data_IF_621415097458
#
_entry.id   IF_621415097458
#
_cell.length_a   1.000
_cell.length_b   1.000
_cell.length_c   1.000
_cell.angle_alpha   90.00
_cell.angle_beta   90.00
_cell.angle_gamma   90.00
#
_symmetry.space_group_name_H-M   'P 1'
#
loop_
_entity.id
_entity.type
_entity.pdbx_description
1 polymer ?
#
# COMPACT_ATOMS: atom_id res chain seq x y z
N UNK A 1 31.20 -33.78 -19.79
CA UNK A 1 31.20 -34.09 -18.63
C UNK A 1 30.95 -33.09 -17.59
N UNK A 2 29.30 -32.36 -18.07
CA UNK A 2 29.35 -31.34 -17.47
C UNK A 2 27.97 -31.47 -16.52
N UNK A 3 27.78 -31.76 -15.26
CA UNK A 3 26.98 -32.38 -14.35
C UNK A 3 25.77 -31.09 -14.15
N UNK A 4 24.84 -30.98 -15.01
CA UNK A 4 22.95 -30.39 -14.82
C UNK A 4 23.09 -30.64 -12.84
N UNK A 5 23.19 -29.90 -12.20
CA UNK A 5 22.71 -29.70 -11.05
C UNK A 5 21.40 -29.50 -10.73
N UNK A 6 20.71 -30.53 -11.04
CA UNK A 6 18.97 -31.01 -10.83
C UNK A 6 18.71 -30.31 -9.31
N UNK A 7 18.03 -29.18 -9.07
CA UNK A 7 17.96 -28.33 -7.73
C UNK A 7 16.16 -28.84 -8.16
N UNK A 8 15.53 -30.20 -7.88
CA UNK A 8 14.28 -30.62 -7.42
C UNK A 8 13.87 -29.95 -6.25
N UNK A 9 13.26 -29.02 -6.76
CA UNK A 9 12.30 -28.30 -4.92
C UNK A 9 11.63 -29.08 -4.26
N UNK A 10 11.92 -29.84 -3.27
CA UNK A 10 11.39 -30.99 -2.36
C UNK A 10 9.92 -29.89 -1.50
N UNK A 11 8.77 -30.49 -2.11
CA UNK A 11 7.77 -29.75 -1.70
C UNK A 11 7.54 -29.93 0.05
N UNK A 12 8.59 -29.12 1.14
CA UNK A 12 8.08 -29.31 2.10
C UNK A 12 7.23 -28.48 2.57
N UNK A 13 6.08 -30.05 3.01
CA UNK A 13 5.09 -29.42 4.49
C UNK A 13 6.07 -30.23 5.31
N UNK A 14 6.41 -28.31 6.13
CA UNK A 14 7.15 -28.76 7.39
C UNK A 14 6.48 -27.91 8.13
N UNK A 15 5.01 -28.07 9.32
CA UNK A 15 4.09 -27.36 10.15
C UNK A 15 5.69 -27.51 11.57
N UNK A 16 7.34 -26.38 11.20
CA UNK A 16 8.19 -26.21 11.94
C UNK A 16 8.84 -25.39 12.21
N UNK A 17 9.48 -24.72 12.96
CA UNK A 17 10.00 -23.51 13.02
C UNK A 17 11.44 -22.90 11.92
N UNK A 18 11.59 -23.99 11.39
CA UNK A 18 12.18 -24.23 9.75
C UNK A 18 11.76 -22.85 8.90
N UNK A 19 10.37 -22.62 9.06
CA UNK A 19 9.73 -21.67 8.20
C UNK A 19 9.43 -20.44 8.51
N UNK A 20 10.61 -20.10 9.71
CA UNK A 20 10.74 -18.77 10.43
C UNK A 20 11.90 -18.19 9.93
N UNK A 21 11.92 -16.83 9.47
CA UNK A 21 13.37 -15.98 9.13
C UNK A 21 14.32 -16.31 10.28
N UNK A 22 15.60 -16.90 9.23
CA UNK A 22 16.75 -16.90 10.01
C UNK A 22 17.45 -15.52 10.99
N UNK A 23 16.67 -14.65 10.53
CA UNK A 23 17.59 -13.28 11.41
C UNK A 23 17.48 -13.02 12.70
N UNK A 24 18.78 -13.07 13.45
CA UNK A 24 18.41 -13.17 14.93
C UNK A 24 19.64 -11.42 14.87
N UNK A 25 19.30 -10.70 15.99
CA UNK A 25 19.90 -9.46 16.16
C UNK A 25 20.81 -9.49 17.45
N UNK A 26 21.00 -10.71 17.91
CA UNK A 26 22.08 -10.84 19.00
C UNK A 26 21.35 -10.68 20.45
N UNK A 27 20.04 -10.27 20.29
CA UNK A 27 19.59 -9.42 22.28
C UNK A 27 18.15 -10.38 22.48
N UNK A 28 18.32 -12.09 21.68
CA UNK A 28 17.39 -12.81 22.17
C UNK A 28 15.95 -12.20 20.82
N UNK A 29 16.02 -11.69 20.02
CA UNK A 29 15.38 -11.02 19.03
C UNK A 29 15.67 -11.92 17.89
N UNK A 30 14.18 -12.26 17.46
CA UNK A 30 14.37 -13.21 16.34
C UNK A 30 13.06 -12.66 15.56
N UNK A 31 13.29 -12.75 14.12
CA UNK A 31 12.39 -12.36 13.28
C UNK A 31 10.80 -13.46 13.28
N UNK A 32 9.92 -12.69 13.57
CA UNK A 32 8.32 -13.89 13.94
C UNK A 32 8.16 -14.12 12.47
N UNK A 33 8.39 -13.38 11.46
CA UNK A 33 7.99 -13.58 10.05
C UNK A 33 8.05 -14.75 8.93
N UNK A 34 8.09 -15.09 7.93
CA UNK A 34 8.07 -16.69 7.38
C UNK A 34 9.36 -16.35 6.19
N UNK A 35 10.18 -17.28 6.25
CA UNK A 35 10.59 -17.53 5.28
C UNK A 35 10.27 -17.36 3.45
N UNK A 36 11.00 -16.65 2.58
CA UNK A 36 10.59 -16.13 1.32
C UNK A 36 10.88 -17.52 0.93
N UNK A 37 10.54 -18.46 -0.29
CA UNK A 37 10.31 -19.48 -1.09
C UNK A 37 11.85 -19.56 -1.26
N UNK A 38 12.66 -20.76 -0.95
CA UNK A 38 13.99 -21.04 -1.99
C UNK A 38 14.86 -20.03 -1.19
N UNK A 39 14.93 -19.17 0.41
CA UNK A 39 15.55 -18.58 1.20
C UNK A 39 15.84 -18.79 2.33
N UNK A 40 16.65 -17.92 3.12
CA UNK A 40 17.17 -18.49 4.62
C UNK A 40 16.13 -17.21 5.46
N UNK A 41 15.77 -16.00 4.66
CA UNK A 41 15.05 -14.80 5.09
C UNK A 41 13.59 -14.46 4.30
N UNK A 42 12.79 -13.61 5.09
CA UNK A 42 11.79 -13.03 5.24
C UNK A 42 11.71 -12.33 3.90
N UNK A 43 10.82 -11.59 3.05
CA UNK A 43 11.09 -11.13 2.16
C UNK A 43 11.56 -9.52 2.11
N UNK A 44 11.31 -8.98 3.64
CA UNK A 44 11.62 -7.87 4.35
C UNK A 44 12.85 -7.56 4.23
N UNK A 45 13.52 -9.04 4.96
CA UNK A 45 15.43 -8.63 5.00
C UNK A 45 15.83 -9.20 3.97
N UNK A 46 15.64 -10.11 3.11
CA UNK A 46 16.23 -10.37 1.82
C UNK A 46 16.35 -8.99 0.84
N UNK A 47 14.83 -8.32 1.04
CA UNK A 47 14.70 -6.92 0.01
C UNK A 47 15.92 -5.76 0.83
N UNK A 48 15.78 -5.34 2.09
CA UNK A 48 17.11 -4.89 3.31
C UNK A 48 18.05 -5.25 2.60
N UNK A 49 18.76 -6.32 2.51
CA UNK A 49 19.78 -7.05 2.46
C UNK A 49 20.19 -6.60 0.67
N UNK A 50 19.52 -6.62 -0.24
CA UNK A 50 19.45 -6.21 -1.60
C UNK A 50 19.62 -4.74 -1.64
N UNK A 51 18.94 -4.07 -0.97
CA UNK A 51 19.27 -2.43 -0.58
C UNK A 51 20.43 -2.11 -0.42
N UNK A 52 20.91 -2.61 0.81
CA UNK A 52 22.31 -2.99 1.03
C UNK A 52 23.41 -2.99 0.12
N UNK A 53 23.17 -3.93 -0.38
CA UNK A 53 24.68 -4.03 -1.42
C UNK A 53 24.23 -3.51 -2.63
N UNK A 54 22.87 -2.51 -3.27
CA UNK A 54 22.97 -1.69 -4.21
C UNK A 54 23.03 -0.16 -3.69
N UNK A 55 24.03 -0.28 -2.05
CA UNK A 55 23.72 0.99 -1.58
C UNK A 55 22.70 1.77 -1.60
N UNK A 56 21.55 1.59 -1.86
CA UNK A 56 20.46 2.19 -1.67
C UNK A 56 19.76 2.48 -0.22
N UNK A 57 19.26 3.59 0.54
CA UNK A 57 18.65 3.80 1.21
C UNK A 57 17.40 3.01 1.55
N UNK A 58 17.42 1.93 2.72
CA UNK A 58 16.23 0.98 2.90
C UNK A 58 15.12 2.05 3.32
N UNK A 59 13.97 2.64 2.36
CA UNK A 59 13.01 3.63 3.14
C UNK A 59 12.12 3.00 4.04
N UNK A 60 11.90 3.40 5.32
CA UNK A 60 11.23 3.62 6.66
C UNK A 60 10.14 2.72 6.28
N UNK A 61 9.31 2.69 5.84
CA UNK A 61 8.19 1.51 5.18
C UNK A 61 8.59 0.28 5.12
N UNK A 62 9.61 -0.01 4.71
CA UNK A 62 10.13 -1.45 4.81
C UNK A 62 11.09 -1.68 6.35
N UNK A 63 11.27 -0.84 7.15
CA UNK A 63 11.71 -1.19 8.37
C UNK A 63 10.71 -1.76 9.45
N UNK A 64 11.42 -3.08 9.98
CA UNK A 64 10.54 -3.48 11.06
C UNK A 64 10.68 -2.98 11.84
N UNK A 65 9.21 -2.23 12.54
CA UNK A 65 9.70 -1.89 14.13
C UNK A 65 9.56 -2.99 14.92
N UNK A 66 10.10 -2.75 16.04
CA UNK A 66 10.71 -4.06 17.53
C UNK A 66 9.87 -3.90 18.19
N UNK A 67 8.45 -4.66 18.52
CA UNK A 67 7.03 -4.06 19.74
C UNK A 67 6.00 -4.20 19.09
N UNK A 68 5.43 -4.92 19.94
CA UNK A 68 3.60 -5.44 20.17
C UNK A 68 3.09 -4.20 19.60
N UNK A 69 3.60 -3.27 19.02
CA UNK A 69 2.72 -1.57 18.86
C UNK A 69 2.12 -1.79 17.28
N UNK A 70 2.73 -3.04 16.38
CA UNK A 70 2.76 -2.43 14.86
C UNK A 70 0.73 -2.01 14.35
N UNK A 71 -0.25 -3.15 15.55
CA UNK A 71 -1.36 -2.88 15.50
C UNK A 71 -1.90 -1.35 15.31
N UNK A 72 -1.43 -0.67 16.30
CA UNK A 72 -2.07 0.54 17.16
C UNK A 72 -1.34 1.43 15.93
N UNK A 73 -0.05 1.44 15.48
CA UNK A 73 0.03 2.48 14.65
C UNK A 73 -0.68 2.07 12.98
N UNK A 74 -0.89 0.92 12.64
CA UNK A 74 -1.79 0.32 11.69
C UNK A 74 -3.03 1.27 11.78
N UNK A 75 -3.35 1.26 12.37
CA UNK A 75 -4.65 1.49 12.95
C UNK A 75 -4.77 3.59 13.35
N UNK A 76 -3.67 3.83 13.39
CA UNK A 76 -3.82 5.78 13.63
C UNK A 76 -3.45 5.63 11.97
N UNK A 77 -2.55 4.75 11.36
CA UNK A 77 -2.63 4.98 9.85
C UNK A 77 -3.64 5.06 8.81
N UNK A 78 -4.52 3.90 9.37
CA UNK A 78 -5.89 3.61 9.02
C UNK A 78 -6.47 4.52 9.12
N UNK A 79 -6.74 5.43 10.51
CA UNK A 79 -7.45 6.53 10.45
C UNK A 79 -7.25 7.91 9.93
N UNK A 80 -5.58 8.26 10.24
CA UNK A 80 -5.49 8.97 9.20
C UNK A 80 -6.04 8.92 7.71
N UNK A 81 -5.38 8.00 7.02
CA UNK A 81 -6.03 7.90 5.71
C UNK A 81 -7.56 7.93 5.53
N UNK A 82 -8.46 7.05 6.26
CA UNK A 82 -10.04 8.00 6.32
C UNK A 82 -9.95 8.88 6.73
N UNK A 83 -9.38 9.95 7.43
CA UNK A 83 -9.18 11.28 7.60
C UNK A 83 -9.28 12.12 6.69
N UNK A 84 -8.36 11.96 6.06
CA UNK A 84 -7.96 12.71 4.36
C UNK A 84 -8.86 12.61 3.54
N UNK A 85 -9.45 11.19 2.99
CA UNK A 85 -10.14 10.70 2.02
C UNK A 85 -11.81 11.79 2.67
N UNK A 86 -12.11 12.00 3.75
CA UNK A 86 -13.36 12.58 4.21
C UNK A 86 -13.03 13.68 3.80
N UNK A 87 -12.18 14.43 3.73
CA UNK A 87 -11.47 15.99 3.82
C UNK A 87 -11.80 16.00 2.17
N UNK A 88 -10.82 15.32 1.17
CA UNK A 88 -11.19 15.50 -0.14
C UNK A 88 -12.19 15.61 -1.13
N UNK A 89 -13.30 14.32 -0.30
CA UNK A 89 -14.96 13.87 -0.58
C UNK A 89 -15.94 15.85 -0.43
N UNK A 90 -15.05 16.33 1.01
CA UNK A 90 -15.81 17.50 1.03
C UNK A 90 -15.53 18.46 0.59
N UNK A 91 -14.46 18.68 -0.08
CA UNK A 91 -13.66 19.61 -0.91
C UNK A 91 -14.67 19.50 -2.55
N UNK A 92 -14.62 18.43 -2.81
CA UNK A 92 -15.18 18.04 -4.52
C UNK A 92 -16.80 18.06 -4.24
N UNK A 93 -18.19 17.65 -3.24
CA UNK A 93 -19.15 18.57 -3.17
C UNK A 93 -19.30 19.74 -3.40
N UNK A 94 -18.67 20.69 -3.00
CA UNK A 94 -18.64 21.93 -3.22
C UNK A 94 -18.56 22.36 -4.03
N UNK A 95 -17.19 21.68 -5.30
CA UNK A 95 -17.01 22.03 -6.81
C UNK A 95 -18.16 21.29 -7.54
N UNK A 96 -18.72 19.89 -6.76
CA UNK A 96 -19.85 19.50 -7.89
C UNK A 96 -20.91 20.02 -7.65
N UNK A 97 -21.27 20.82 -6.85
CA UNK A 97 -22.35 22.55 -6.60
C UNK A 97 -22.40 23.08 -7.64
N UNK A 98 -21.25 23.86 -7.54
CA UNK A 98 -21.09 24.89 -8.42
C UNK A 98 -20.94 24.75 -10.00
N UNK A 99 -20.39 23.42 -10.44
CA UNK A 99 -20.72 23.13 -11.92
C UNK A 99 -21.91 22.69 -11.91
N UNK A 100 -22.81 22.28 -11.17
CA UNK A 100 -24.60 22.00 -11.45
C UNK A 100 -25.23 23.44 -11.56
N UNK A 101 -24.84 24.42 -11.04
CA UNK A 101 -25.24 25.85 -10.85
C UNK A 101 -25.01 26.13 -11.95
N UNK A 102 -23.77 26.35 -12.35
CA UNK A 102 -23.25 26.63 -14.05
C UNK A 102 -24.28 26.46 -14.61
N UNK A 103 -24.55 25.13 -14.95
CA UNK A 103 -25.21 24.25 -15.83
C UNK A 103 -26.69 25.00 -15.90
N UNK A 104 -27.40 24.96 -14.39
CA UNK A 104 -28.55 25.48 -14.63
C UNK A 104 -28.93 26.90 -14.62
N UNK A 105 -27.86 27.78 -14.59
CA UNK A 105 -27.85 29.14 -15.27
C UNK A 105 -28.05 29.31 -16.89
N UNK A 106 -27.26 28.53 -17.46
CA UNK A 106 -26.76 28.40 -18.67
C UNK A 106 -28.36 27.33 -19.60
N UNK A 107 -28.50 27.05 -18.64
CA UNK A 107 -29.95 25.96 -19.77
C UNK A 107 -31.05 26.56 -19.37
N UNK A 108 -31.37 27.87 -18.44
CA UNK A 108 -32.23 28.69 -17.74
C UNK A 108 -31.89 29.56 -19.28
N UNK A 109 -31.02 29.98 -19.59
CA UNK A 109 -30.71 31.23 -20.66
C UNK A 109 -31.15 30.65 -21.71
N UNK A 110 -30.92 29.86 -22.43
CA UNK A 110 -31.34 28.54 -23.61
C UNK A 110 -32.92 28.82 -23.75
N UNK A 111 -33.37 28.38 -22.27
CA UNK A 111 -34.94 28.47 -22.31
C UNK A 111 -35.65 29.80 -22.57
N UNK A 112 -35.12 30.61 -21.74
CA UNK A 112 -35.45 31.33 -22.04
C UNK A 112 -35.41 32.68 -23.43
N UNK A 113 -34.46 32.38 -23.90
CA UNK A 113 -33.65 32.79 -25.24
C UNK A 113 -35.05 32.02 -26.46
N UNK A 114 -35.40 30.85 -26.20
CA UNK A 114 -36.04 30.25 -26.96
C UNK A 114 -37.55 30.55 -26.86
N UNK A 115 -37.95 31.32 -25.71
CA UNK A 115 -39.08 31.80 -25.52
C UNK A 115 -39.47 32.70 -26.02
N UNK A 116 -38.55 33.64 -25.86
CA UNK A 116 -38.55 34.87 -26.77
C UNK A 116 -38.41 34.75 -28.05
N UNK A 117 -37.83 34.07 -28.79
CA UNK A 117 -37.90 33.16 -30.21
C UNK A 117 -39.23 32.62 -31.03
N UNK A 118 -39.80 32.17 -29.98
CA UNK A 118 -41.24 31.63 -30.03
C UNK A 118 -42.48 32.78 -30.31
N UNK A 119 -42.38 33.63 -29.30
CA UNK A 119 -42.97 34.91 -29.07
C UNK A 119 -42.99 35.76 -30.00
N UNK A 120 -41.84 35.49 -31.62
CA UNK A 120 -42.21 36.65 -32.67
C UNK A 120 -41.98 36.25 -33.63
#
# INVERSE_FOLDING_TARGET
KEKEKERGTPLVEGEGDDLRCKRTDGRGWRCKMKVLEGKTLCEIHYEQGRLRQMKVTVPESMKIKRGEGGEEQIEKKLKKKRELEVLENSSDKGMKRMKADLIRVFLRREIIERSKKSEK
#
